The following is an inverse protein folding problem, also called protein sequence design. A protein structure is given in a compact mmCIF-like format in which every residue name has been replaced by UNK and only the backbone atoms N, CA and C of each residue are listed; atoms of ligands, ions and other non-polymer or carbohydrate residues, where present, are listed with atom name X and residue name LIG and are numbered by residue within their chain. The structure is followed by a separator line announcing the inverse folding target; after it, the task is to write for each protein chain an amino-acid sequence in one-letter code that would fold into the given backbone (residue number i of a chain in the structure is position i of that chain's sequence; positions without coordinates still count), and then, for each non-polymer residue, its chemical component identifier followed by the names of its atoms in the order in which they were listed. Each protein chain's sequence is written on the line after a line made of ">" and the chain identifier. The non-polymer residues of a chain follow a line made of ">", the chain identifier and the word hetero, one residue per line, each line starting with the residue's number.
data_IF_070047034917
#
_entry.id   IF_070047034917
#
_cell.length_a   1.000
_cell.length_b   1.000
_cell.length_c   1.000
_cell.angle_alpha   90.00
_cell.angle_beta   90.00
_cell.angle_gamma   90.00
#
_symmetry.space_group_name_H-M   'P 1'
#
loop_
_entity.id
_entity.type
_entity.pdbx_description
1 polymer ?
#
# COMPACT_ATOMS: atom_id res chain seq x y z
N UNK A 1 -57.72 12.35 60.12
CA UNK A 1 -59.07 12.20 60.82
C UNK A 1 -59.41 11.90 59.36
N UNK A 2 -59.86 10.71 58.92
CA UNK A 2 -60.83 9.42 59.35
C UNK A 2 -59.92 8.09 58.92
N UNK A 3 -59.12 7.38 59.30
CA UNK A 3 -59.73 6.04 59.82
C UNK A 3 -61.20 5.47 59.21
N UNK A 4 -60.66 4.32 58.88
CA UNK A 4 -61.61 2.97 58.77
C UNK A 4 -60.92 1.76 58.68
N UNK A 5 -61.39 0.87 59.42
CA UNK A 5 -60.56 -0.42 59.86
C UNK A 5 -61.39 -1.36 58.94
N UNK A 6 -60.92 -2.74 58.61
CA UNK A 6 -61.26 -3.69 58.87
C UNK A 6 -60.62 -5.01 59.05
N UNK A 7 -60.64 -6.13 59.78
CA UNK A 7 -59.93 -6.90 60.91
C UNK A 7 -59.90 -8.05 60.07
N UNK A 8 -59.43 -9.24 59.92
CA UNK A 8 -59.32 -10.81 60.10
C UNK A 8 -60.23 -11.24 60.58
N UNK A 9 -60.58 -12.42 59.65
CA UNK A 9 -61.26 -13.73 60.30
C UNK A 9 -60.42 -15.24 60.07
N UNK A 10 -59.85 -15.83 60.90
CA UNK A 10 -59.13 -17.07 60.66
C UNK A 10 -60.61 -17.78 60.43
N UNK A 11 -60.44 -18.94 59.79
CA UNK A 11 -60.54 -20.48 59.83
C UNK A 11 -59.81 -21.50 59.14
N UNK A 12 -59.68 -22.51 60.25
CA UNK A 12 -58.86 -23.72 59.80
C UNK A 12 -59.34 -24.44 58.95
N UNK A 13 -58.98 -25.06 58.36
CA UNK A 13 -59.41 -26.24 57.76
C UNK A 13 -58.31 -27.37 57.50
N UNK A 14 -58.55 -29.11 58.17
CA UNK A 14 -57.31 -29.62 58.19
C UNK A 14 -57.04 -30.58 57.14
N UNK A 15 -55.70 -31.27 56.91
CA UNK A 15 -55.70 -32.07 56.05
C UNK A 15 -56.50 -33.01 54.91
N UNK A 16 -55.85 -33.34 54.02
CA UNK A 16 -56.28 -35.06 53.85
C UNK A 16 -55.22 -35.28 52.10
N UNK A 17 -54.41 -35.98 52.86
CA UNK A 17 -53.14 -36.67 51.78
C UNK A 17 -53.92 -38.15 51.25
N UNK A 18 -54.31 -38.36 50.15
CA UNK A 18 -54.44 -39.63 50.08
C UNK A 18 -53.51 -40.38 49.54
N UNK A 19 -52.86 -41.36 50.81
CA UNK A 19 -52.27 -42.59 50.60
C UNK A 19 -52.86 -43.49 49.63
N UNK A 20 -51.91 -43.81 48.49
CA UNK A 20 -52.26 -44.90 47.63
C UNK A 20 -51.62 -46.47 47.67
N UNK A 21 -52.26 -46.99 48.42
CA UNK A 21 -52.16 -48.33 48.66
C UNK A 21 -52.05 -49.32 47.38
N UNK A 22 -51.06 -49.80 46.96
CA UNK A 22 -51.47 -50.50 45.37
C UNK A 22 -49.71 -50.92 45.07
N UNK A 23 -49.64 -52.06 44.67
CA UNK A 23 -48.33 -52.18 44.58
C UNK A 23 -47.75 -51.07 43.36
N UNK A 24 -46.16 -51.37 43.82
CA UNK A 24 -45.52 -49.86 42.96
C UNK A 24 -45.01 -50.50 41.70
N UNK A 25 -46.11 -50.14 40.35
CA UNK A 25 -45.77 -50.67 39.25
C UNK A 25 -44.10 -50.03 39.10
N UNK A 26 -43.19 -51.97 38.73
CA UNK A 26 -42.06 -51.54 38.64
C UNK A 26 -42.04 -51.18 37.14
N UNK A 27 -41.34 -49.46 37.74
CA UNK A 27 -40.95 -49.14 36.26
C UNK A 27 -39.31 -49.16 36.15
N UNK A 28 -38.88 -49.80 34.85
CA UNK A 28 -37.46 -49.71 34.92
C UNK A 28 -36.86 -48.62 34.75
N UNK A 29 -35.97 -48.56 35.35
CA UNK A 29 -34.67 -47.53 34.83
C UNK A 29 -34.29 -46.94 33.43
N UNK A 30 -35.05 -47.54 32.85
CA UNK A 30 -35.17 -47.23 31.37
C UNK A 30 -36.39 -47.26 30.72
N UNK A 31 -37.63 -46.65 31.48
CA UNK A 31 -38.56 -46.60 30.82
C UNK A 31 -39.02 -45.17 30.79
N UNK A 32 -39.07 -44.67 29.70
CA UNK A 32 -39.38 -43.69 29.08
C UNK A 32 -40.76 -42.78 29.69
N UNK A 33 -41.02 -41.53 30.22
CA UNK A 33 -41.97 -41.29 30.42
C UNK A 33 -42.83 -40.12 29.46
N UNK A 34 -44.06 -41.14 29.09
CA UNK A 34 -44.85 -40.55 28.24
C UNK A 34 -45.63 -39.27 28.42
N UNK A 35 -45.67 -38.86 29.68
CA UNK A 35 -45.97 -37.36 29.53
C UNK A 35 -45.56 -35.78 29.54
N UNK A 36 -43.97 -36.42 29.61
CA UNK A 36 -42.67 -35.69 29.10
C UNK A 36 -41.67 -35.90 27.87
N UNK A 37 -42.50 -36.59 26.95
CA UNK A 37 -42.04 -37.52 26.01
C UNK A 37 -40.57 -36.60 25.48
N UNK A 38 -40.87 -35.08 25.26
CA UNK A 38 -40.23 -34.14 24.01
C UNK A 38 -39.13 -34.13 25.19
N UNK A 39 -39.29 -33.60 26.49
CA UNK A 39 -37.84 -33.15 27.39
C UNK A 39 -37.46 -34.51 27.45
N UNK A 40 -37.58 -36.25 27.60
CA UNK A 40 -36.54 -36.92 27.80
C UNK A 40 -36.10 -37.00 26.13
N UNK A 41 -36.70 -36.79 25.42
CA UNK A 41 -36.29 -37.54 23.96
C UNK A 41 -35.20 -36.36 23.61
N UNK A 42 -35.30 -34.81 24.13
CA UNK A 42 -34.17 -33.85 24.18
C UNK A 42 -32.76 -34.30 24.84
N UNK A 43 -33.27 -35.39 25.98
CA UNK A 43 -32.10 -35.52 26.44
C UNK A 43 -31.56 -37.47 25.82
N UNK A 44 -32.05 -37.83 24.79
CA UNK A 44 -31.33 -38.50 23.73
C UNK A 44 -30.22 -37.93 23.26
N UNK A 45 -28.98 -38.66 22.43
CA UNK A 45 -28.53 -37.31 21.85
C UNK A 45 -28.53 -37.70 20.25
N UNK A 46 -29.16 -38.65 19.85
CA UNK A 46 -29.71 -39.22 18.59
C UNK A 46 -31.24 -37.77 18.22
N UNK A 47 -31.62 -37.39 19.42
CA UNK A 47 -32.66 -36.34 18.78
C UNK A 47 -32.92 -35.09 19.82
N UNK A 48 -31.60 -34.89 20.39
CA UNK A 48 -30.37 -33.66 21.33
C UNK A 48 -30.96 -31.99 19.87
N UNK A 49 -31.49 -30.93 20.16
CA UNK A 49 -31.29 -30.15 19.49
C UNK A 49 -30.21 -29.08 19.94
N UNK A 50 -29.67 -29.04 21.19
CA UNK A 50 -28.82 -28.73 21.89
C UNK A 50 -27.89 -29.65 22.61
N UNK A 51 -26.66 -29.20 22.61
CA UNK A 51 -25.75 -29.82 23.63
C UNK A 51 -25.80 -29.89 25.08
N UNK A 52 -25.80 -30.52 26.08
CA UNK A 52 -25.93 -30.26 27.27
C UNK A 52 -24.66 -29.37 27.74
N UNK A 53 -24.99 -28.64 29.00
CA UNK A 53 -23.84 -27.72 29.48
C UNK A 53 -22.99 -28.79 30.45
N UNK A 54 -23.09 -30.51 31.01
CA UNK A 54 -22.65 -31.25 32.36
C UNK A 54 -22.13 -32.26 31.28
N UNK A 55 -21.03 -33.11 31.41
CA UNK A 55 -20.55 -33.93 30.60
C UNK A 55 -20.80 -35.16 30.97
N UNK A 56 -21.84 -35.55 29.59
CA UNK A 56 -23.05 -36.71 29.71
C UNK A 56 -21.93 -37.85 29.20
N UNK A 57 -21.50 -38.89 30.52
CA UNK A 57 -20.77 -40.13 29.63
C UNK A 57 -21.48 -40.81 28.65
N UNK A 58 -22.51 -40.98 27.67
CA UNK A 58 -23.12 -41.44 26.94
C UNK A 58 -22.90 -40.15 25.97
N UNK A 59 -22.53 -39.44 25.16
CA UNK A 59 -22.42 -38.35 24.53
C UNK A 59 -20.62 -38.50 24.59
N UNK A 60 -19.98 -38.83 25.42
CA UNK A 60 -18.70 -39.35 25.62
C UNK A 60 -18.05 -40.21 24.64
N UNK A 61 -19.24 -41.74 25.10
CA UNK A 61 -18.82 -42.75 24.48
C UNK A 61 -19.90 -43.03 23.03
N UNK A 62 -20.51 -42.19 22.51
CA UNK A 62 -20.99 -41.66 21.61
C UNK A 62 -20.00 -41.15 20.74
N UNK A 63 -19.18 -40.12 21.26
CA UNK A 63 -17.96 -39.48 20.25
C UNK A 63 -16.72 -40.73 20.29
N UNK A 64 -16.94 -41.24 20.75
CA UNK A 64 -15.58 -42.33 20.85
C UNK A 64 -16.30 -43.61 19.76
N UNK A 65 -17.31 -43.70 19.63
CA UNK A 65 -18.16 -44.33 18.25
C UNK A 65 -17.14 -43.71 17.11
N UNK A 66 -17.04 -42.52 17.04
CA UNK A 66 -16.45 -42.10 15.70
C UNK A 66 -15.19 -42.51 14.87
N UNK A 67 -14.43 -42.99 15.87
CA UNK A 67 -12.77 -43.18 16.05
C UNK A 67 -13.48 -44.40 16.41
N UNK A 68 -13.77 -45.34 16.03
CA UNK A 68 -13.88 -46.93 16.72
C UNK A 68 -13.43 -47.65 14.62
N UNK A 69 -12.63 -48.46 14.49
CA UNK A 69 -12.12 -48.99 13.32
C UNK A 69 -10.79 -48.79 12.96
N UNK A 70 -9.98 -49.06 12.02
CA UNK A 70 -8.89 -48.84 11.86
C UNK A 70 -8.62 -47.41 11.26
N UNK A 71 -7.22 -46.60 11.39
CA UNK A 71 -6.80 -45.65 11.29
C UNK A 71 -7.54 -44.90 9.77
N UNK A 72 -7.37 -46.07 8.49
CA UNK A 72 -7.95 -45.77 7.67
C UNK A 72 -8.87 -45.81 7.37
N UNK A 73 -9.98 -46.43 8.03
CA UNK A 73 -11.29 -46.09 7.58
C UNK A 73 -12.23 -44.95 8.87
N UNK A 74 -11.55 -44.82 9.53
CA UNK A 74 -11.86 -43.50 10.18
C UNK A 74 -11.05 -42.40 9.52
N UNK A 75 -10.31 -42.23 8.82
CA UNK A 75 -9.84 -41.30 8.21
C UNK A 75 -10.30 -41.48 6.66
N UNK A 76 -10.91 -42.07 5.82
CA UNK A 76 -12.04 -42.20 4.66
C UNK A 76 -13.32 -41.77 5.40
N UNK A 77 -14.51 -42.21 6.64
CA UNK A 77 -15.41 -41.69 6.90
C UNK A 77 -15.26 -40.05 6.88
N UNK A 78 -13.95 -39.30 7.93
CA UNK A 78 -14.10 -38.19 7.84
C UNK A 78 -13.98 -37.27 6.59
N UNK A 79 -13.35 -38.30 5.60
CA UNK A 79 -13.11 -37.24 4.36
C UNK A 79 -14.28 -37.59 3.36
N UNK A 80 -15.18 -38.56 3.29
CA UNK A 80 -16.57 -38.41 3.29
C UNK A 80 -17.57 -37.97 3.81
N UNK A 81 -17.60 -37.11 5.29
CA UNK A 81 -18.28 -36.63 5.28
C UNK A 81 -17.62 -34.71 5.33
N UNK A 82 -16.28 -34.43 5.00
CA UNK A 82 -15.73 -33.49 4.37
C UNK A 82 -16.63 -33.29 2.98
N UNK A 83 -16.96 -34.38 1.73
CA UNK A 83 -16.94 -34.28 0.77
C UNK A 83 -18.67 -33.82 0.70
N UNK A 84 -18.94 -34.21 1.66
CA UNK A 84 -20.23 -34.01 2.07
C UNK A 84 -20.53 -32.64 2.24
N UNK A 85 -20.08 -32.27 2.80
CA UNK A 85 -20.12 -30.20 3.58
C UNK A 85 -19.30 -29.67 2.33
N UNK A 86 -18.57 -30.30 1.40
CA UNK A 86 -18.02 -29.46 0.38
C UNK A 86 -19.21 -29.28 -0.33
N UNK A 87 -20.03 -30.38 -0.80
CA UNK A 87 -21.13 -30.39 -1.71
C UNK A 87 -22.00 -29.28 -1.29
N UNK A 88 -22.38 -28.86 0.22
CA UNK A 88 -23.51 -28.39 0.87
C UNK A 88 -23.07 -26.83 0.28
N UNK A 89 -22.01 -26.57 -0.12
CA UNK A 89 -21.56 -25.36 -0.79
C UNK A 89 -20.88 -24.18 0.13
N UNK A 90 -21.03 -22.93 0.18
CA UNK A 90 -19.84 -22.01 0.40
C UNK A 90 -20.44 -22.06 2.35
N UNK A 91 -21.34 -21.87 2.78
CA UNK A 91 -21.81 -21.72 4.13
C UNK A 91 -21.11 -23.07 5.01
N UNK A 92 -21.06 -24.16 4.30
CA UNK A 92 -20.21 -25.69 4.85
C UNK A 92 -18.70 -25.76 4.51
N UNK A 93 -18.49 -24.48 3.79
CA UNK A 93 -16.62 -24.87 3.94
C UNK A 93 -16.27 -25.33 5.36
N UNK A 94 -16.27 -24.11 5.98
CA UNK A 94 -15.06 -24.26 7.44
C UNK A 94 -15.85 -25.85 8.05
N UNK A 95 -17.23 -26.11 8.24
CA UNK A 95 -17.48 -27.57 8.29
C UNK A 95 -16.53 -28.73 7.45
N UNK A 96 -16.65 -28.41 6.32
CA UNK A 96 -15.95 -29.40 5.09
C UNK A 96 -14.17 -29.71 5.59
N UNK A 97 -13.77 -28.31 6.27
CA UNK A 97 -11.96 -28.12 6.64
C UNK A 97 -11.96 -29.11 7.72
N UNK A 98 -12.20 -28.76 8.73
CA UNK A 98 -13.04 -29.60 10.28
C UNK A 98 -12.89 -30.90 10.28
N UNK A 99 -13.39 -31.58 8.80
CA UNK A 99 -13.95 -33.05 8.54
C UNK A 99 -12.64 -33.13 8.02
N UNK A 100 -12.44 -32.71 6.78
CA UNK A 100 -10.37 -32.92 6.50
C UNK A 100 -9.56 -32.84 7.03
N UNK A 101 -9.26 -31.93 8.18
CA UNK A 101 -8.73 -31.60 9.19
C UNK A 101 -8.29 -33.20 10.16
N UNK A 102 -9.50 -33.73 10.61
CA UNK A 102 -9.54 -35.06 11.36
C UNK A 102 -9.00 -35.75 11.00
N UNK A 103 -9.40 -36.25 9.13
CA UNK A 103 -9.20 -36.89 8.27
C UNK A 103 -7.47 -37.33 8.13
N UNK A 104 -6.56 -36.05 8.32
CA UNK A 104 -5.24 -35.80 8.35
C UNK A 104 -4.70 -36.25 9.56
N UNK A 105 -5.19 -35.95 10.84
CA UNK A 105 -4.84 -36.11 12.16
C UNK A 105 -4.97 -37.69 12.49
N UNK A 106 -6.13 -38.56 12.01
CA UNK A 106 -5.89 -39.94 12.35
C UNK A 106 -4.55 -40.76 12.22
N UNK A 107 -3.57 -40.28 12.06
CA UNK A 107 -2.15 -41.14 11.83
C UNK A 107 -2.55 -42.17 10.76
N UNK A 108 -3.54 -41.93 9.52
CA UNK A 108 -3.56 -42.56 8.41
C UNK A 108 -2.11 -43.20 7.73
N UNK A 109 -1.86 -44.61 7.51
CA UNK A 109 -0.70 -44.58 6.32
C UNK A 109 -1.00 -44.37 4.75
N UNK A 110 -2.12 -44.51 4.52
CA UNK A 110 -2.78 -44.54 3.36
C UNK A 110 -2.12 -43.09 2.79
N UNK A 111 -1.48 -42.54 1.89
CA UNK A 111 -1.15 -41.26 1.38
C UNK A 111 -2.51 -40.61 0.19
N UNK A 112 -3.23 -41.47 -0.11
CA UNK A 112 -4.01 -41.63 -1.16
C UNK A 112 -5.88 -41.03 -0.49
N UNK A 113 -5.69 -41.19 0.95
CA UNK A 113 -6.98 -40.44 1.26
C UNK A 113 -5.95 -39.00 2.10
N UNK A 114 -4.61 -39.17 2.11
CA UNK A 114 -4.08 -37.57 2.98
C UNK A 114 -3.79 -37.28 1.53
N UNK A 115 -3.79 -37.40 0.59
CA UNK A 115 -3.68 -36.76 -0.76
C UNK A 115 -4.51 -35.90 -0.90
N UNK A 116 -6.23 -36.77 -1.11
CA UNK A 116 -7.16 -36.18 -1.17
C UNK A 116 -7.97 -35.19 -0.50
N UNK A 117 -7.96 -35.36 0.97
CA UNK A 117 -8.35 -34.62 2.01
C UNK A 117 -7.46 -33.69 2.03
N UNK A 118 -6.00 -33.05 1.72
CA UNK A 118 -5.24 -32.04 1.42
C UNK A 118 -5.76 -31.09 -0.04
N UNK A 119 -5.75 -31.79 -0.87
CA UNK A 119 -6.38 -31.54 -1.97
C UNK A 119 -7.84 -30.77 -1.65
N UNK A 120 -9.10 -31.06 -1.33
CA UNK A 120 -9.96 -30.91 -1.18
C UNK A 120 -10.42 -29.82 0.00
N UNK A 121 -9.40 -30.17 1.20
CA UNK A 121 -8.87 -28.72 2.15
C UNK A 121 -8.36 -27.37 1.47
N UNK A 122 -7.74 -27.85 0.75
CA UNK A 122 -7.26 -26.70 0.12
C UNK A 122 -8.10 -25.84 -1.12
N UNK A 123 -9.07 -26.76 -1.57
CA UNK A 123 -10.20 -25.95 -2.41
C UNK A 123 -10.99 -25.30 -1.46
N UNK A 124 -11.50 -26.32 -0.35
CA UNK A 124 -12.22 -24.78 0.77
C UNK A 124 -11.72 -23.66 0.73
N UNK A 125 -10.19 -23.74 1.14
CA UNK A 125 -9.68 -22.39 1.70
C UNK A 125 -9.72 -21.60 0.34
N UNK A 126 -9.48 -21.91 -0.80
CA UNK A 126 -9.35 -21.17 -2.12
C UNK A 126 -10.72 -20.42 -2.62
N UNK A 127 -11.68 -20.80 -2.13
CA UNK A 127 -13.21 -20.60 -2.35
C UNK A 127 -13.18 -19.64 -1.21
N UNK A 128 -12.67 -19.92 0.66
CA UNK A 128 -13.09 -18.84 1.74
C UNK A 128 -11.64 -17.86 1.29
N UNK A 129 -10.86 -17.72 0.48
CA UNK A 129 -10.01 -16.59 0.10
C UNK A 129 -8.41 -16.68 1.09
N UNK A 130 -8.24 -17.76 1.82
CA UNK A 130 -7.27 -18.21 2.64
C UNK A 130 -5.99 -19.18 1.87
N UNK A 131 -5.47 -17.82 1.02
CA UNK A 131 -4.66 -18.33 0.45
C UNK A 131 -2.95 -18.71 0.60
N UNK A 132 -2.76 -18.27 1.87
CA UNK A 132 -1.80 -18.88 2.90
C UNK A 132 -1.82 -20.27 2.97
N UNK A 133 -3.04 -20.72 3.72
CA UNK A 133 -3.59 -22.41 4.01
C UNK A 133 -3.28 -23.11 2.87
N UNK A 134 -4.07 -22.36 1.52
CA UNK A 134 -4.44 -23.29 0.73
C UNK A 134 -2.78 -23.73 -0.60
N UNK A 135 -1.35 -22.41 -0.01
CA UNK A 135 -0.41 -23.22 -0.57
C UNK A 135 0.34 -24.06 0.45
N UNK A 136 0.19 -23.65 1.64
CA UNK A 136 0.43 -25.09 2.58
C UNK A 136 0.04 -26.29 2.78
N UNK A 137 -1.31 -26.45 2.05
CA UNK A 137 -2.23 -27.75 2.25
C UNK A 137 -1.46 -28.65 0.42
N UNK A 138 -1.43 -27.16 -0.76
CA UNK A 138 -0.77 -27.91 -1.34
C UNK A 138 0.56 -28.28 -1.76
N UNK A 139 1.43 -27.53 -1.05
CA UNK A 139 2.71 -27.87 -0.83
C UNK A 139 2.63 -29.22 -0.05
N UNK A 140 1.84 -29.68 0.89
CA UNK A 140 1.86 -31.33 1.61
C UNK A 140 1.55 -31.87 0.21
N UNK A 141 0.22 -31.90 -0.41
CA UNK A 141 -0.24 -32.77 -1.48
C UNK A 141 0.76 -32.88 -2.74
N UNK A 142 1.39 -31.85 -2.81
CA UNK A 142 2.28 -32.57 -4.09
C UNK A 142 3.62 -33.00 -3.71
N UNK A 143 3.92 -32.91 -2.29
CA UNK A 143 5.11 -33.52 -1.68
C UNK A 143 4.77 -35.08 -1.82
N UNK A 144 3.42 -35.60 -1.65
CA UNK A 144 2.76 -36.98 -1.62
C UNK A 144 2.96 -37.21 -3.23
N UNK A 145 1.98 -36.34 -3.97
CA UNK A 145 2.19 -36.65 -5.51
C UNK A 145 2.19 -34.98 -6.06
N UNK A 146 3.68 -35.48 -6.91
CA UNK A 146 3.84 -34.24 -7.53
C UNK A 146 3.32 -33.88 -8.94
N UNK A 147 2.45 -35.04 -9.21
CA UNK A 147 1.40 -35.17 -10.94
C UNK A 147 0.17 -34.54 -10.23
N UNK A 148 -0.20 -34.00 -9.05
CA UNK A 148 -1.60 -33.62 -9.07
C UNK A 148 -1.71 -32.31 -9.70
N UNK A 149 -2.05 -32.41 -10.51
CA UNK A 149 -3.15 -31.19 -11.47
C UNK A 149 -3.53 -30.22 -11.14
N UNK A 150 -4.54 -30.62 -9.77
CA UNK A 150 -5.98 -30.15 -8.85
C UNK A 150 -5.08 -29.13 -7.83
N UNK A 151 -4.09 -29.37 -7.15
CA UNK A 151 -3.22 -28.74 -6.42
C UNK A 151 -2.38 -27.90 -6.45
N UNK A 152 -1.44 -27.89 -8.09
CA UNK A 152 -0.83 -27.07 -8.74
C UNK A 152 -1.55 -25.58 -9.15
N UNK A 153 -3.23 -26.45 -10.15
CA UNK A 153 -3.69 -25.01 -10.00
C UNK A 153 -4.46 -24.50 -9.52
N UNK A 154 -4.30 -24.88 -8.23
CA UNK A 154 -4.85 -24.35 -6.68
C UNK A 154 -3.67 -23.38 -6.41
N UNK A 155 -2.67 -23.95 -6.08
CA UNK A 155 -1.39 -23.30 -5.92
C UNK A 155 -1.44 -21.70 -6.53
N UNK A 156 -1.33 -22.06 -7.93
CA UNK A 156 -1.15 -21.06 -9.72
C UNK A 156 -2.55 -19.61 -9.00
N UNK A 157 -3.67 -20.73 -9.12
CA UNK A 157 -4.53 -19.58 -8.22
C UNK A 157 -4.03 -19.18 -7.20
N UNK A 158 -3.80 -19.18 -6.24
CA UNK A 158 -3.73 -18.71 -4.77
C UNK A 158 -2.50 -17.32 -5.02
N UNK A 159 -1.53 -17.71 -5.59
CA UNK A 159 -0.16 -17.01 -6.12
C UNK A 159 -0.49 -15.90 -6.98
N UNK A 160 -1.36 -16.65 -7.42
CA UNK A 160 -1.59 -15.07 -8.54
C UNK A 160 -2.45 -13.90 -7.89
N UNK A 161 -3.25 -14.45 -6.78
CA UNK A 161 -4.54 -13.63 -5.97
C UNK A 161 -3.41 -12.69 -5.32
N UNK A 162 -2.38 -13.32 -4.85
CA UNK A 162 -1.16 -12.73 -4.14
C UNK A 162 -0.03 -12.15 -4.56
N UNK A 163 -0.81 -11.53 -6.09
CA UNK A 163 0.42 -10.51 -6.65
C UNK A 163 1.88 -11.02 -6.83
N UNK A 164 1.95 -12.57 -6.87
CA UNK A 164 3.47 -13.20 -6.47
C UNK A 164 3.23 -13.86 -7.61
N UNK A 165 3.59 -13.11 -8.75
CA UNK A 165 3.51 -13.10 -10.33
C UNK A 165 4.45 -14.42 -11.00
N UNK A 166 5.86 -14.02 -10.54
CA UNK A 166 7.19 -14.97 -10.55
C UNK A 166 7.00 -16.05 -10.03
N UNK A 167 6.58 -16.51 -8.67
CA UNK A 167 6.49 -17.52 -8.56
C UNK A 167 5.00 -18.51 -9.24
N UNK A 168 3.88 -17.30 -9.54
CA UNK A 168 2.77 -18.26 -10.35
C UNK A 168 3.11 -19.01 -11.18
N UNK A 169 4.28 -18.12 -12.13
CA UNK A 169 4.62 -18.24 -13.53
C UNK A 169 5.27 -19.77 -13.81
N UNK A 170 6.30 -19.78 -12.34
CA UNK A 170 6.91 -21.57 -12.17
C UNK A 170 6.06 -22.10 -12.15
N UNK A 171 4.89 -22.22 -10.81
CA UNK A 171 4.05 -23.15 -10.94
C UNK A 171 2.96 -23.58 -11.82
N UNK A 172 2.75 -22.89 -12.69
CA UNK A 172 2.32 -23.24 -13.85
C UNK A 172 3.19 -23.82 -14.90
N UNK A 173 4.26 -23.67 -15.17
CA UNK A 173 4.79 -24.17 -15.63
C UNK A 173 5.77 -25.35 -14.80
N UNK A 174 5.78 -25.69 -13.90
CA UNK A 174 5.94 -27.37 -13.62
C UNK A 174 4.63 -27.63 -13.63
N UNK A 175 2.99 -27.41 -13.52
CA UNK A 175 2.13 -27.66 -13.65
C UNK A 175 1.68 -28.33 -15.38
N UNK A 176 2.64 -27.70 -16.49
CA UNK A 176 2.54 -28.11 -18.13
C UNK A 176 3.12 -29.10 -18.22
N UNK A 177 4.24 -29.30 -17.58
CA UNK A 177 5.16 -29.84 -17.97
C UNK A 177 4.80 -31.53 -17.33
N UNK A 178 3.33 -31.58 -16.29
CA UNK A 178 2.32 -32.67 -16.02
C UNK A 178 1.32 -32.87 -17.01
N UNK A 179 0.44 -31.84 -17.28
CA UNK A 179 -0.40 -31.39 -18.18
C UNK A 179 -0.52 -30.73 -19.08
N UNK A 180 0.27 -30.92 -20.11
CA UNK A 180 0.40 -29.61 -21.10
C UNK A 180 -0.72 -28.76 -21.94
N UNK A 181 -1.67 -29.53 -21.82
CA UNK A 181 -2.80 -29.27 -22.50
C UNK A 181 -3.82 -28.30 -21.32
N UNK A 182 -4.04 -28.49 -20.28
CA UNK A 182 -4.78 -27.49 -19.24
C UNK A 182 -5.05 -26.37 -19.45
N UNK A 183 -5.78 -26.19 -20.47
CA UNK A 183 -6.68 -24.73 -20.45
C UNK A 183 -6.54 -23.65 -19.47
N UNK A 184 -6.72 -24.32 -17.76
CA UNK A 184 -6.86 -23.03 -16.80
C UNK A 184 -5.79 -22.55 -16.19
N UNK A 185 -4.48 -23.60 -16.44
CA UNK A 185 -3.31 -23.06 -16.38
C UNK A 185 -2.85 -22.04 -17.17
N UNK A 186 -2.68 -22.79 -18.47
CA UNK A 186 -2.66 -21.42 -19.33
C UNK A 186 -3.13 -20.52 -19.08
N UNK A 187 -4.30 -20.07 -18.87
CA UNK A 187 -4.63 -18.60 -18.95
C UNK A 187 -4.03 -17.99 -17.75
N UNK A 188 -3.93 -18.34 -16.71
CA UNK A 188 -3.31 -17.95 -15.38
C UNK A 188 -1.89 -17.75 -15.74
N UNK A 189 -1.11 -18.40 -16.55
CA UNK A 189 0.04 -18.41 -16.94
C UNK A 189 0.40 -16.99 -17.28
N UNK A 190 -0.95 -17.05 -18.70
CA UNK A 190 -1.18 -16.11 -19.52
C UNK A 190 -1.23 -14.35 -18.83
N UNK A 191 -2.09 -14.95 -18.19
CA UNK A 191 -2.45 -13.38 -17.53
C UNK A 191 -1.35 -13.12 -16.10
N UNK A 192 -0.30 -13.98 -15.34
CA UNK A 192 0.63 -13.70 -14.64
C UNK A 192 1.59 -13.32 -15.75
N UNK A 193 2.15 -13.69 -16.38
CA UNK A 193 3.00 -13.31 -17.63
C UNK A 193 2.80 -11.34 -17.67
N UNK A 194 1.44 -11.39 -18.60
CA UNK A 194 1.23 -10.18 -19.09
C UNK A 194 1.57 -8.84 -18.27
N UNK A 195 0.81 -9.42 -16.76
CA UNK A 195 0.71 -8.46 -15.73
C UNK A 195 2.57 -8.21 -15.42
N UNK A 196 3.16 -9.24 -15.27
CA UNK A 196 4.65 -8.98 -14.86
C UNK A 196 5.17 -8.13 -16.01
N UNK A 197 4.81 -8.32 -17.23
CA UNK A 197 5.77 -7.51 -18.31
C UNK A 197 4.70 -5.69 -18.20
N UNK A 198 3.70 -5.31 -17.61
CA UNK A 198 3.57 -4.28 -17.32
C UNK A 198 4.12 -3.74 -16.71
N UNK A 199 4.41 -4.57 -14.80
CA UNK A 199 4.83 -4.19 -14.01
C UNK A 199 6.36 -4.23 -14.42
N UNK A 200 7.04 -5.00 -15.15
CA UNK A 200 8.72 -4.69 -15.60
C UNK A 200 8.83 -3.64 -16.50
N UNK A 201 8.04 -3.03 -17.15
CA UNK A 201 8.09 -1.89 -17.78
C UNK A 201 7.92 -0.50 -17.47
N UNK A 202 7.09 -0.74 -16.21
CA UNK A 202 6.85 0.47 -15.73
C UNK A 202 8.19 0.63 -14.55
N UNK A 203 8.87 -0.12 -13.81
CA UNK A 203 10.31 0.15 -12.94
C UNK A 203 10.72 0.19 -14.07
N UNK A 204 11.35 -0.55 -15.51
CA UNK A 204 12.17 0.03 -16.25
C UNK A 204 11.99 1.84 -16.57
N UNK A 205 11.40 2.54 -16.73
CA UNK A 205 10.70 3.60 -17.09
C UNK A 205 11.00 4.54 -16.47
N UNK A 206 10.47 4.08 -14.64
CA UNK A 206 11.04 4.47 -13.60
C UNK A 206 12.38 4.78 -13.07
N UNK A 207 13.48 3.83 -13.38
CA UNK A 207 14.97 3.65 -13.30
C UNK A 207 15.36 4.56 -14.39
N UNK A 208 15.06 4.46 -15.88
CA UNK A 208 15.66 5.16 -16.97
C UNK A 208 15.37 7.00 -16.60
N UNK A 209 14.44 6.89 -16.27
CA UNK A 209 13.93 8.71 -15.60
C UNK A 209 14.96 8.68 -14.31
N UNK A 210 14.94 8.17 -13.11
CA UNK A 210 15.69 8.25 -12.05
C UNK A 210 17.14 8.87 -12.58
N UNK A 211 17.92 7.65 -13.55
CA UNK A 211 18.76 8.05 -13.98
C UNK A 211 19.59 9.23 -15.16
N UNK A 212 18.39 9.45 -15.18
CA UNK A 212 18.46 10.80 -16.66
C UNK A 212 18.43 11.69 -15.65
N UNK A 213 17.68 12.36 -14.50
CA UNK A 213 17.66 12.99 -13.21
C UNK A 213 19.19 13.24 -12.59
N UNK A 214 19.60 11.98 -11.91
CA UNK A 214 21.08 11.81 -11.46
C UNK A 214 21.76 12.49 -12.45
N UNK A 215 21.88 11.83 -13.68
CA UNK A 215 23.13 12.78 -14.83
C UNK A 215 23.23 13.90 -15.16
N UNK A 216 21.74 14.25 -15.09
CA UNK A 216 21.32 15.72 -14.97
C UNK A 216 22.35 16.48 -13.94
N UNK A 217 21.66 15.81 -13.15
CA UNK A 217 22.41 16.46 -11.39
C UNK A 217 23.77 16.83 -11.53
N UNK A 218 24.35 15.60 -11.70
CA UNK A 218 25.67 15.50 -11.62
C UNK A 218 27.00 16.29 -12.84
N UNK A 219 26.04 16.87 -14.06
CA UNK A 219 26.87 17.22 -15.14
C UNK A 219 26.68 19.01 -14.68
N UNK A 220 25.08 18.94 -14.22
CA UNK A 220 25.19 20.25 -13.57
C UNK A 220 26.27 21.33 -12.39
N UNK A 221 26.43 19.49 -11.24
CA UNK A 221 27.43 20.08 -9.89
C UNK A 221 28.68 20.42 -10.65
N UNK A 222 29.48 19.27 -11.54
CA UNK A 222 30.19 19.28 -12.12
C UNK A 222 30.80 20.96 -12.90
N UNK A 223 29.81 21.16 -13.93
CA UNK A 223 29.79 22.43 -14.32
C UNK A 223 30.03 23.29 -13.62
N UNK A 224 29.00 23.46 -12.39
CA UNK A 224 29.05 24.24 -11.42
C UNK A 224 30.63 24.63 -10.58
N UNK A 225 31.05 23.72 -10.05
CA UNK A 225 32.54 23.81 -9.62
C UNK A 225 33.86 24.52 -11.00
N UNK A 226 33.96 23.48 -12.00
CA UNK A 226 34.60 24.45 -12.90
C UNK A 226 34.30 25.63 -13.06
N UNK A 227 33.12 26.39 -13.25
CA UNK A 227 33.00 27.52 -13.51
C UNK A 227 33.29 28.73 -11.92
N UNK A 228 33.38 27.73 -10.80
CA UNK A 228 33.57 28.44 -9.04
C UNK A 228 32.24 28.94 -8.73
N UNK A 229 30.87 28.25 -9.47
CA UNK A 229 29.89 29.22 -9.33
C UNK A 229 29.51 28.14 -7.54
N UNK A 230 28.84 29.59 -6.83
CA UNK A 230 28.46 29.29 -5.51
C UNK A 230 27.21 29.52 -5.31
N UNK A 231 26.00 28.57 -4.74
CA UNK A 231 24.79 28.36 -4.83
C UNK A 231 24.57 28.19 -3.11
N UNK A 232 23.66 28.96 -2.87
CA UNK A 232 23.32 29.19 -1.73
C UNK A 232 21.94 28.40 -1.18
N UNK A 233 21.12 27.18 -0.88
CA UNK A 233 20.17 27.06 -0.96
C UNK A 233 19.21 27.19 0.18
N UNK A 234 18.98 28.57 0.46
CA UNK A 234 17.49 28.67 1.43
C UNK A 234 16.37 27.76 1.24
N UNK A 235 15.79 27.37 0.51
CA UNK A 235 14.53 27.07 -0.02
C UNK A 235 14.73 25.39 -1.03
N UNK A 236 14.49 24.17 -0.42
CA UNK A 236 14.86 23.20 -1.11
C UNK A 236 13.63 23.00 -2.36
N UNK A 237 12.72 23.61 -2.31
CA UNK A 237 11.02 23.74 -2.82
C UNK A 237 11.49 24.38 -4.54
N UNK A 238 12.16 25.52 -3.90
CA UNK A 238 12.29 26.89 -5.12
C UNK A 238 13.69 26.37 -5.88
N UNK A 239 14.48 25.70 -5.19
CA UNK A 239 15.89 25.20 -5.88
C UNK A 239 15.64 23.61 -6.75
N UNK A 240 14.50 23.29 -6.72
CA UNK A 240 14.06 21.83 -7.62
C UNK A 240 13.45 22.75 -8.43
N UNK A 241 12.56 23.69 -8.05
CA UNK A 241 11.93 24.40 -9.65
C UNK A 241 12.88 25.06 -10.28
N UNK A 242 13.79 25.95 -9.95
CA UNK A 242 14.66 26.03 -10.97
C UNK A 242 15.21 25.33 -12.00
N UNK A 243 14.57 26.08 -13.03
CA UNK A 243 15.09 25.26 -14.38
C UNK A 243 16.43 26.09 -14.72
N UNK A 244 17.28 25.02 -14.17
CA UNK A 244 19.05 25.01 -14.93
C UNK A 244 19.08 24.40 -15.25
N UNK A 245 19.45 24.59 -17.28
CA UNK A 245 19.91 23.62 -17.80
C UNK A 245 21.16 23.73 -18.43
N UNK A 246 21.60 22.46 -18.70
CA UNK A 246 23.07 21.94 -19.71
C UNK A 246 22.71 22.40 -21.04
N UNK A 247 23.54 22.95 -21.57
CA UNK A 247 23.45 22.33 -23.10
C UNK A 247 24.50 21.75 -23.52
N UNK A 248 24.24 20.59 -23.99
CA UNK A 248 25.56 19.63 -24.45
C UNK A 248 26.62 19.99 -25.41
N UNK A 249 25.81 20.92 -26.39
CA UNK A 249 26.12 21.24 -27.68
C UNK A 249 26.84 22.15 -27.53
N UNK A 250 26.43 23.60 -26.78
CA UNK A 250 27.51 24.48 -26.61
C UNK A 250 28.85 24.81 -25.50
N UNK A 251 28.30 23.20 -24.43
CA UNK A 251 29.09 22.91 -23.48
C UNK A 251 28.66 24.09 -22.18
N UNK A 252 27.37 24.82 -22.53
CA UNK A 252 27.33 26.29 -21.61
C UNK A 252 25.87 25.92 -21.41
N UNK A 253 25.53 26.61 -19.56
CA UNK A 253 24.87 26.67 -19.08
C UNK A 253 23.05 27.80 -19.11
N UNK A 254 22.15 27.57 -19.25
CA UNK A 254 21.30 28.59 -19.21
C UNK A 254 20.72 28.36 -18.03
N UNK A 255 20.58 29.79 -17.28
CA UNK A 255 19.73 29.87 -15.88
C UNK A 255 18.79 30.68 -16.16
N UNK A 256 17.69 30.52 -15.45
CA UNK A 256 16.97 31.53 -14.67
C UNK A 256 17.01 32.67 -14.35
N UNK A 257 16.60 33.98 -14.40
CA UNK A 257 17.55 34.96 -13.65
C UNK A 257 16.29 35.94 -13.75
N UNK A 258 16.00 36.88 -12.27
CA UNK A 258 15.28 38.08 -12.35
C UNK A 258 16.16 39.18 -12.26
N UNK A 259 15.32 39.87 -13.19
CA UNK A 259 15.78 41.53 -13.03
C UNK A 259 15.00 42.39 -11.91
N UNK A 260 15.47 42.90 -10.79
CA UNK A 260 14.55 43.78 -9.91
C UNK A 260 14.66 44.94 -10.22
N UNK A 261 13.24 45.71 -10.29
CA UNK A 261 13.81 47.16 -10.43
C UNK A 261 12.77 47.92 -8.98
N UNK A 262 13.80 48.04 -8.04
CA UNK A 262 13.29 48.34 -6.74
C UNK A 262 12.39 49.64 -6.58
N UNK A 263 12.98 50.87 -7.26
CA UNK A 263 12.23 52.04 -7.45
C UNK A 263 10.67 52.25 -8.01
N UNK A 264 10.33 51.04 -8.68
CA UNK A 264 8.67 50.74 -8.98
C UNK A 264 8.05 49.37 -8.93
N UNK A 265 9.01 48.65 -7.62
CA UNK A 265 8.79 47.68 -6.89
C UNK A 265 8.61 46.57 -8.28
N UNK A 266 8.98 46.31 -9.38
CA UNK A 266 8.41 45.69 -10.59
C UNK A 266 9.73 44.54 -10.59
N UNK A 267 9.38 43.54 -11.13
CA UNK A 267 11.08 42.38 -11.70
C UNK A 267 10.05 41.53 -12.89
N UNK A 268 11.19 41.46 -13.80
CA UNK A 268 11.16 40.35 -14.98
C UNK A 268 11.99 38.88 -14.47
N UNK A 269 11.22 38.05 -15.35
CA UNK A 269 11.88 36.87 -14.78
C UNK A 269 12.18 36.15 -16.51
N UNK A 270 13.35 36.06 -16.49
CA UNK A 270 14.10 35.59 -17.95
C UNK A 270 14.08 34.10 -17.43
N UNK A 271 13.17 33.35 -18.47
CA UNK A 271 13.31 31.87 -18.28
C UNK A 271 14.70 30.64 -18.33
N UNK A 272 15.44 31.68 -19.66
CA UNK A 272 16.23 30.99 -20.00
C UNK A 272 17.44 32.59 -20.67
N UNK A 273 18.30 32.07 -19.86
CA UNK A 273 19.78 33.48 -20.28
C UNK A 273 20.91 32.55 -19.83
N UNK A 274 21.48 32.19 -20.94
CA UNK A 274 22.62 31.71 -21.91
C UNK A 274 23.66 32.35 -20.72
N UNK A 275 24.71 31.74 -20.15
CA UNK A 275 25.94 32.22 -19.79
C UNK A 275 26.63 32.91 -20.60
N UNK A 276 26.92 32.82 -21.66
CA UNK A 276 27.66 33.75 -22.64
C UNK A 276 27.31 34.57 -23.20
N UNK A 277 26.05 34.98 -23.26
CA UNK A 277 25.22 36.33 -23.42
C UNK A 277 25.68 37.47 -22.50
N UNK A 278 25.32 38.55 -22.88
CA UNK A 278 25.68 39.73 -22.01
C UNK A 278 24.25 40.64 -21.07
N UNK A 279 24.81 40.98 -20.28
CA UNK A 279 23.18 41.86 -19.96
C UNK A 279 22.17 42.92 -20.70
N UNK A 280 23.65 43.16 -21.42
CA UNK A 280 23.56 44.41 -22.43
C UNK A 280 22.55 43.63 -24.02
N UNK A 281 22.58 42.83 -24.31
CA UNK A 281 22.09 41.93 -25.33
C UNK A 281 20.70 41.96 -24.93
N UNK A 282 20.45 41.01 -22.98
CA UNK A 282 18.98 41.19 -22.98
C UNK A 282 18.39 42.59 -22.91
N UNK A 283 18.77 43.65 -21.96
CA UNK A 283 18.01 44.92 -21.59
C UNK A 283 17.18 45.54 -23.10
N UNK A 284 18.29 45.21 -24.14
CA UNK A 284 18.20 45.81 -25.51
C UNK A 284 16.53 45.32 -26.02
N UNK A 285 16.46 43.80 -25.64
CA UNK A 285 15.37 43.37 -26.04
C UNK A 285 14.45 43.89 -25.22
N UNK A 286 14.24 43.81 -23.92
CA UNK A 286 13.03 43.78 -23.27
C UNK A 286 12.92 45.77 -23.06
N UNK A 287 13.95 46.27 -23.13
CA UNK A 287 13.60 47.83 -23.34
C UNK A 287 13.44 47.91 -24.69
N UNK A 288 12.88 46.87 -25.55
CA UNK A 288 12.32 48.01 -27.23
C UNK A 288 11.75 48.62 -27.45
N UNK A 289 10.89 48.28 -26.38
CA UNK A 289 9.63 49.36 -26.01
C UNK A 289 9.71 50.04 -24.24
N UNK A 290 9.21 51.27 -24.00
CA UNK A 290 9.46 51.49 -22.71
C UNK A 290 8.56 51.08 -21.81
N UNK A 291 8.80 50.88 -20.85
CA UNK A 291 8.25 49.68 -19.43
C UNK A 291 6.76 50.53 -19.46
N UNK A 292 5.79 49.65 -19.15
CA UNK A 292 4.66 50.53 -18.92
C UNK A 292 4.72 51.08 -17.63
N UNK A 293 5.51 50.93 -16.70
CA UNK A 293 5.60 51.19 -15.16
C UNK A 293 6.78 52.22 -15.25
N UNK A 294 7.47 52.56 -16.28
CA UNK A 294 8.64 53.47 -16.60
C UNK A 294 7.76 55.06 -16.75
N UNK A 295 7.14 55.35 -16.05
CA UNK A 295 6.33 56.83 -15.90
C UNK A 295 7.43 57.85 -16.50
N UNK A 296 8.31 57.78 -15.93
CA UNK A 296 9.70 58.81 -16.50
C UNK A 296 10.82 58.93 -17.29
N UNK A 297 10.01 57.40 -18.15
CA UNK A 297 11.10 57.23 -18.95
C UNK A 297 12.34 57.07 -19.12
N UNK A 298 13.22 56.81 -17.63
CA UNK A 298 14.43 56.88 -17.32
C UNK A 298 14.98 55.33 -17.45
N UNK A 299 14.00 54.40 -17.52
CA UNK A 299 14.82 52.77 -17.64
C UNK A 299 15.24 52.76 -19.51
N UNK A 300 16.21 53.61 -19.88
CA UNK A 300 17.24 53.56 -21.27
C UNK A 300 18.18 52.45 -20.92
N UNK A 301 18.60 52.09 -21.70
CA UNK A 301 19.58 51.14 -22.16
C UNK A 301 21.21 51.86 -21.72
N UNK A 302 21.15 53.09 -22.07
CA UNK A 302 22.13 54.12 -21.46
C UNK A 302 21.95 54.21 -19.96
N UNK A 303 21.30 54.89 -19.41
CA UNK A 303 20.66 55.59 -18.63
C UNK A 303 20.67 54.22 -17.18
N UNK A 304 20.56 53.00 -17.60
CA UNK A 304 20.42 52.02 -16.61
C UNK A 304 21.74 51.29 -16.16
N UNK A 305 22.35 50.77 -15.02
CA UNK A 305 23.46 50.70 -14.21
C UNK A 305 22.50 48.75 -13.61
N UNK A 306 23.58 48.68 -13.58
CA UNK A 306 23.10 47.03 -12.98
C UNK A 306 23.68 46.55 -11.82
N UNK A 307 23.37 46.12 -10.58
CA UNK A 307 24.04 45.70 -9.49
C UNK A 307 23.68 44.60 -9.34
N UNK A 308 24.42 43.76 -8.26
CA UNK A 308 23.88 42.61 -7.15
C UNK A 308 24.63 42.74 -5.85
N UNK A 309 23.99 41.79 -4.74
CA UNK A 309 24.34 42.09 -3.66
C UNK A 309 25.23 40.68 -3.02
N UNK A 310 26.45 41.68 -2.32
CA UNK A 310 27.68 40.67 -1.78
C UNK A 310 26.96 40.64 -0.67
N UNK A 311 26.89 40.00 -0.20
CA UNK A 311 26.00 38.83 0.94
C UNK A 311 27.31 38.11 2.20
N UNK A 312 28.49 38.12 1.67
CA UNK A 312 29.46 37.60 2.39
C UNK A 312 30.09 38.54 4.03
N UNK A 313 29.96 39.23 4.08
CA UNK A 313 30.28 40.20 5.20
C UNK A 313 28.86 40.58 6.12
N UNK A 314 28.77 41.22 7.21
CA UNK A 314 27.73 41.16 7.65
C UNK A 314 26.64 41.73 7.24
N UNK A 315 27.48 43.20 6.83
CA UNK A 315 26.41 43.74 5.90
C UNK A 315 26.04 43.68 4.53
N UNK A 316 25.23 43.34 3.95
CA UNK A 316 25.34 43.54 2.56
C UNK A 316 25.46 44.40 1.24
N UNK A 317 26.21 44.49 0.27
CA UNK A 317 27.28 45.91 -0.40
C UNK A 317 26.43 45.41 -1.91
N UNK A 318 26.10 46.41 -2.32
CA UNK A 318 26.12 46.60 -3.28
C UNK A 318 27.42 47.13 -4.51
N UNK A 319 27.41 45.97 -5.70
CA UNK A 319 28.37 45.79 -6.46
C UNK A 319 27.78 45.88 -8.13
N UNK A 320 28.52 47.34 -8.55
CA UNK A 320 28.49 47.50 -9.96
C UNK A 320 28.59 46.63 -11.09
N UNK A 321 27.79 46.45 -11.82
CA UNK A 321 28.48 45.32 -12.71
C UNK A 321 28.27 46.21 -14.70
N UNK A 322 29.33 45.75 -15.20
CA UNK A 322 29.00 46.10 -16.32
C UNK A 322 28.31 45.52 -17.73
N UNK A 323 27.52 45.97 -18.17
CA UNK A 323 26.04 45.68 -19.09
C UNK A 323 27.02 44.93 -20.36
N UNK A 324 28.24 45.15 -20.70
CA UNK A 324 28.99 44.23 -21.21
C UNK A 324 29.33 42.75 -20.76
N UNK A 325 29.72 42.82 -19.77
CA UNK A 325 29.65 41.73 -18.89
C UNK A 325 28.53 40.48 -19.89
N UNK A 326 29.38 39.21 -19.83
CA UNK A 326 28.38 37.53 -19.69
C UNK A 326 28.04 37.83 -18.10
N UNK A 327 26.82 36.74 -18.21
CA UNK A 327 26.60 36.16 -17.05
C UNK A 327 27.76 35.29 -16.38
N UNK A 328 27.79 34.35 -17.06
CA UNK A 328 28.89 33.23 -16.49
C UNK A 328 30.29 34.05 -15.80
N UNK A 329 30.65 35.19 -16.28
CA UNK A 329 31.75 36.12 -15.72
C UNK A 329 31.40 36.68 -14.30
N UNK A 330 29.88 36.85 -14.39
CA UNK A 330 29.56 37.48 -13.51
C UNK A 330 29.09 36.33 -11.92
N UNK A 331 28.44 35.37 -12.87
CA UNK A 331 28.38 34.42 -11.90
C UNK A 331 29.31 33.47 -11.05
N UNK A 332 31.20 33.34 -11.93
CA UNK A 332 32.27 33.11 -11.23
C UNK A 332 32.87 33.90 -10.53
N UNK A 333 32.21 35.53 -9.84
CA UNK A 333 32.53 35.70 -9.03
C UNK A 333 32.99 35.47 -7.51
N UNK A 334 33.69 35.46 -6.78
CA UNK A 334 33.87 35.32 -5.48
C UNK A 334 33.03 36.02 -4.75
N UNK A 335 32.27 37.27 -5.21
CA UNK A 335 31.38 37.98 -4.75
C UNK A 335 29.78 37.52 -4.44
N UNK A 336 29.66 36.72 -5.44
CA UNK A 336 28.10 36.33 -6.51
C UNK A 336 28.06 35.12 -5.65
N UNK A 337 26.99 35.33 -4.96
CA UNK A 337 26.03 33.82 -4.42
C UNK A 337 24.96 33.87 -4.47
N UNK A 338 24.35 32.46 -5.48
CA UNK A 338 23.45 32.64 -6.03
C UNK A 338 22.52 31.99 -5.04
N UNK A 339 21.18 32.72 -4.74
CA UNK A 339 20.08 32.27 -3.91
C UNK A 339 19.56 31.40 -4.88
N UNK A 340 19.08 30.27 -4.56
CA UNK A 340 18.35 28.95 -4.35
C UNK A 340 17.81 28.92 -5.71
N UNK A 341 19.31 28.83 -6.69
CA UNK A 341 20.05 28.23 -8.11
C UNK A 341 18.79 29.38 -8.79
N UNK A 342 18.65 30.73 -8.61
CA UNK A 342 18.12 32.00 -9.71
C UNK A 342 18.49 33.16 -9.50
N UNK A 343 19.39 33.43 -10.23
CA UNK A 343 20.65 34.39 -10.13
C UNK A 343 19.87 35.62 -9.87
N UNK A 344 19.72 36.48 -9.64
CA UNK A 344 19.10 38.21 -8.93
C UNK A 344 20.36 39.46 -9.29
N UNK A 345 19.70 40.04 -10.19
CA UNK A 345 20.48 41.61 -10.26
C UNK A 345 19.08 42.77 -10.08
N UNK A 346 20.02 43.95 -9.41
CA UNK A 346 19.14 45.28 -9.38
C UNK A 346 19.38 45.99 -10.59
N UNK A 347 18.60 46.22 -11.79
CA UNK A 347 18.79 47.50 -11.95
C UNK A 347 17.91 48.87 -12.04
N UNK A 348 18.67 49.98 -11.54
CA UNK A 348 18.71 51.53 -11.44
C UNK A 348 18.61 52.28 -12.47
N UNK A 349 17.97 52.93 -12.77
CA UNK A 349 18.53 54.04 -13.47
C UNK A 349 19.52 55.22 -13.05
N UNK A 350 20.41 55.66 -13.43
CA UNK A 350 21.46 56.54 -13.22
C UNK A 350 21.28 58.02 -12.96
N UNK A 351 19.86 58.10 -13.96
CA UNK A 351 19.72 59.62 -12.80
C UNK A 351 18.61 59.51 -12.07
N UNK A 352 18.17 58.77 -11.70
CA UNK A 352 17.09 59.02 -10.63
C UNK A 352 17.68 59.31 -9.27
N UNK A 353 17.21 60.14 -8.29
CA UNK A 353 17.41 60.07 -7.30
C UNK A 353 16.91 58.75 -6.34
N UNK A 354 15.79 58.21 -6.62
CA UNK A 354 15.93 56.97 -5.90
C UNK A 354 17.82 56.00 -6.20
N UNK A 355 18.00 56.12 -6.49
CA UNK A 355 18.84 55.70 -6.83
C UNK A 355 20.34 55.73 -5.85
N UNK A 356 20.22 56.96 -5.41
CA UNK A 356 21.30 57.66 -4.15
C UNK A 356 20.40 57.12 -3.01
N UNK A 357 19.44 57.07 -3.05
CA UNK A 357 18.42 56.55 -1.49
C UNK A 357 18.91 54.98 -1.27
N UNK A 358 18.43 54.54 -2.40
CA UNK A 358 18.88 53.26 -2.78
C UNK A 358 20.19 52.03 -2.24
N UNK A 359 21.00 53.18 -2.83
CA UNK A 359 22.87 52.85 -2.50
C UNK A 359 23.51 53.17 -0.84
N UNK A 360 22.56 54.27 -0.46
CA UNK A 360 22.93 54.53 0.62
C UNK A 360 22.43 54.10 1.92
N UNK A 361 21.49 53.19 1.62
CA UNK A 361 20.77 51.45 2.53
C UNK A 361 21.42 50.95 2.66
N UNK A 362 22.57 50.70 1.35
CA UNK A 362 23.90 49.30 1.65
C UNK A 362 24.85 49.57 2.15
N UNK A 363 25.45 51.14 2.54
CA UNK A 363 26.55 51.86 2.89
C UNK A 363 26.25 51.68 4.33
N UNK A 364 25.61 51.88 5.24
CA UNK A 364 24.92 51.80 6.28
C UNK A 364 24.99 50.41 6.97
#
# INVERSE_FOLDING_TARGET
>A
MAEEQLIDNSNHEVHDQPTEAGPKKFRSQFAMDFENLDEELSKVPLFMTDLPAEENDTLAALQSLVFDGTPEEVAQNFREQGNDCFRAGKAKYPDAIAFYTKAIETECKDNSIIEACLANRAACNLELKNYGRVLTDCSKCLKINPKNIKAWYRSAKALFALDKLVETIDCCDHALQVDADNKPIQDIRQQALKRKTVIDEKIRQKEEREERERNKKQVLENAFKERNIKIQVEDKEVREKANIEYDHETQTINWPVFFLYPEYKESDYIQSFNETNTFQDHLEIMFEQPAPWDTNHQYTLDNMEIYFEDTRGLNPKLIKIGKKLSLGKVLSLDQYIIKNGVPSFIVLAKNSPFKQEYIDKFKK
#
